data_IF_914938037257
#
_entry.id   IF_914938037257
#
_cell.length_a   1.000
_cell.length_b   1.000
_cell.length_c   1.000
_cell.angle_alpha   90.00
_cell.angle_beta   90.00
_cell.angle_gamma   90.00
#
_symmetry.space_group_name_H-M   'P 1'
#
loop_
_entity.id
_entity.type
_entity.pdbx_description
1 polymer ?
#
# COMPACT_ATOMS: atom_id res chain seq x y z
N UNK A 1 1.45 -8.79 3.69
CA UNK A 1 0.96 -9.05 2.43
C UNK A 1 1.46 -9.90 1.40
N UNK A 2 2.35 -10.91 1.88
CA UNK A 2 2.92 -11.59 1.07
C UNK A 2 2.08 -12.71 0.65
N UNK A 3 1.06 -13.51 1.57
CA UNK A 3 -0.14 -14.33 0.93
C UNK A 3 -1.15 -13.52 0.14
N UNK A 4 -1.17 -12.26 -0.16
CA UNK A 4 -2.21 -11.33 -1.29
C UNK A 4 -1.39 -11.80 -2.43
N UNK A 5 0.17 -11.42 -2.32
CA UNK A 5 0.94 -11.26 -3.37
C UNK A 5 0.99 -12.64 -4.32
N UNK A 6 1.44 -13.79 -3.27
CA UNK A 6 1.06 -15.26 -4.20
C UNK A 6 -0.08 -15.18 -4.62
N UNK A 7 -1.12 -14.95 -4.50
CA UNK A 7 -2.43 -15.26 -5.31
C UNK A 7 -2.62 -13.98 -6.18
N UNK A 8 -2.22 -12.93 -6.58
CA UNK A 8 -2.21 -11.84 -7.57
C UNK A 8 -0.61 -12.46 -8.61
N UNK A 9 0.29 -13.27 -8.34
CA UNK A 9 0.63 -13.79 -9.32
C UNK A 9 0.31 -14.49 -10.49
N UNK A 10 -0.27 -15.79 -9.85
CA UNK A 10 -0.97 -16.49 -10.89
C UNK A 10 -1.93 -15.98 -11.97
N UNK A 11 -2.86 -15.28 -10.63
CA UNK A 11 -3.65 -14.45 -11.80
C UNK A 11 -3.66 -13.37 -12.71
N UNK A 12 -2.11 -13.08 -13.05
CA UNK A 12 -1.83 -12.21 -13.82
C UNK A 12 -0.95 -12.83 -15.25
N UNK A 13 -0.34 -14.25 -14.52
CA UNK A 13 0.55 -14.92 -15.77
C UNK A 13 -1.35 -15.45 -16.41
N UNK A 14 -1.90 -15.73 -16.01
CA UNK A 14 -2.95 -16.25 -16.50
C UNK A 14 -3.90 -15.43 -17.21
N UNK A 15 -3.43 -14.14 -17.37
CA UNK A 15 -3.82 -13.09 -18.30
C UNK A 15 -3.36 -12.93 -19.13
N UNK A 16 -1.74 -13.16 -19.11
CA UNK A 16 -1.04 -13.03 -19.98
C UNK A 16 0.15 -11.85 -19.76
N UNK A 17 0.10 -11.31 -18.42
CA UNK A 17 1.11 -10.45 -17.96
C UNK A 17 2.92 -11.76 -17.24
N UNK A 18 3.72 -10.65 -16.98
CA UNK A 18 5.07 -11.22 -16.65
C UNK A 18 5.01 -10.16 -15.24
N UNK A 19 4.75 -10.93 -14.25
CA UNK A 19 4.92 -10.23 -12.88
C UNK A 19 6.19 -10.39 -12.69
N UNK A 20 6.69 -9.33 -12.11
CA UNK A 20 7.59 -9.15 -11.54
C UNK A 20 7.68 -8.86 -9.56
N UNK A 21 7.78 -9.49 -9.02
CA UNK A 21 7.77 -9.23 -7.47
C UNK A 21 9.05 -8.76 -6.61
N UNK A 22 8.99 -7.82 -6.35
CA UNK A 22 9.88 -7.57 -5.48
C UNK A 22 9.65 -7.13 -3.82
N UNK A 23 10.06 -6.67 -2.94
CA UNK A 23 10.16 -6.50 -1.44
C UNK A 23 9.83 -4.99 -1.59
N UNK A 24 8.91 -4.14 -1.10
CA UNK A 24 8.90 -2.71 -0.91
C UNK A 24 9.94 -1.82 -0.87
N UNK A 25 10.67 -1.75 -1.99
CA UNK A 25 11.77 -0.57 -2.00
C UNK A 25 11.73 0.23 -3.54
N UNK A 26 11.13 1.62 -3.04
CA UNK A 26 10.77 2.40 -4.20
C UNK A 26 11.85 2.62 -4.93
N UNK A 27 13.80 2.75 -4.62
CA UNK A 27 14.59 2.64 -5.17
C UNK A 27 14.24 1.67 -6.39
N UNK A 28 14.28 0.65 -6.51
CA UNK A 28 14.57 -0.24 -6.87
C UNK A 28 13.02 -0.38 -8.35
N UNK A 29 11.95 -0.21 -7.48
CA UNK A 29 10.87 0.01 -8.46
C UNK A 29 11.31 1.31 -9.62
N UNK A 30 11.40 2.41 -9.13
CA UNK A 30 11.63 3.55 -9.92
C UNK A 30 13.08 3.44 -10.64
N UNK A 31 14.06 2.67 -10.79
CA UNK A 31 15.12 2.47 -11.31
C UNK A 31 14.60 1.55 -12.79
N UNK A 32 13.85 0.28 -12.08
CA UNK A 32 13.15 -0.45 -13.19
C UNK A 32 12.04 0.25 -14.20
N UNK A 33 11.24 1.31 -13.84
CA UNK A 33 10.42 2.02 -14.45
C UNK A 33 11.06 3.38 -15.25
N UNK A 34 12.52 3.70 -14.83
CA UNK A 34 12.85 4.34 -15.92
C UNK A 34 14.13 3.80 -16.31
N UNK A 35 14.13 2.38 -16.50
CA UNK A 35 14.83 1.30 -17.61
C UNK A 35 14.11 0.73 -18.84
N UNK A 36 12.70 1.60 -18.82
CA UNK A 36 11.38 0.76 -19.23
C UNK A 36 10.82 -0.74 -19.37
N UNK A 37 11.29 -1.48 -17.94
CA UNK A 37 10.98 -2.61 -17.69
C UNK A 37 9.66 -2.91 -17.18
N UNK A 38 9.03 -1.96 -17.20
CA UNK A 38 7.97 -1.95 -16.43
C UNK A 38 6.62 -1.04 -16.96
N UNK A 39 5.53 -2.12 -17.09
CA UNK A 39 4.82 -1.43 -18.59
C UNK A 39 3.46 -1.05 -16.75
N UNK A 40 3.22 -1.28 -16.06
CA UNK A 40 2.32 -1.19 -15.44
C UNK A 40 2.23 -1.85 -13.58
N UNK A 41 2.11 -1.14 -12.83
CA UNK A 41 2.07 -1.40 -11.24
C UNK A 41 0.92 -1.85 -10.62
N UNK A 42 0.98 -2.82 -9.69
CA UNK A 42 0.15 -3.51 -8.58
C UNK A 42 0.97 -3.22 -7.23
N UNK A 43 0.89 -1.77 -6.70
CA UNK A 43 1.45 -1.47 -5.29
C UNK A 43 0.28 -2.24 -4.10
N UNK A 44 0.79 -2.99 -4.10
CA UNK A 44 0.17 -3.58 -2.81
C UNK A 44 0.27 -3.45 -1.39
N UNK A 45 1.46 -2.47 -1.16
CA UNK A 45 2.22 -2.72 0.10
C UNK A 45 3.27 -1.42 0.26
N UNK A 46 2.74 -0.28 0.95
CA UNK A 46 2.84 1.19 0.38
C UNK A 46 3.78 1.41 2.11
N UNK A 47 3.49 0.76 3.12
CA UNK A 47 4.60 1.51 4.20
C UNK A 47 5.82 2.10 4.58
N UNK A 48 6.01 2.39 2.77
CA UNK A 48 7.18 3.18 2.90
C UNK A 48 6.18 4.56 3.00
N UNK A 49 5.17 5.18 2.73
CA UNK A 49 4.81 5.97 2.91
C UNK A 49 4.73 6.61 3.96
N UNK A 50 4.66 6.22 5.33
CA UNK A 50 4.85 6.43 6.49
C UNK A 50 6.27 6.39 7.51
N UNK A 51 7.60 6.34 6.27
CA UNK A 51 8.97 5.86 7.00
C UNK A 51 9.24 7.59 7.78
N UNK A 52 8.68 8.75 6.76
CA UNK A 52 8.77 10.46 7.11
C UNK A 52 8.37 10.58 8.94
N UNK A 53 7.11 9.91 8.60
CA UNK A 53 6.15 9.66 10.07
C UNK A 53 7.06 8.91 11.60
N UNK A 54 7.49 7.86 11.06
CA UNK A 54 8.13 6.78 12.15
C UNK A 54 9.50 7.72 12.40
N UNK A 55 10.14 8.29 11.61
CA UNK A 55 11.54 8.60 12.18
C UNK A 55 11.51 9.56 12.13
N UNK A 56 10.62 10.79 11.96
CA UNK A 56 10.57 12.04 12.20
C UNK A 56 11.74 12.75 11.15
N UNK A 57 11.06 12.37 10.33
CA UNK A 57 12.46 13.01 9.19
C UNK A 57 11.26 13.92 7.94
N UNK A 58 11.65 14.40 7.33
CA UNK A 58 11.09 15.72 6.38
C UNK A 58 10.23 15.04 5.60
N UNK A 59 9.06 15.60 5.43
CA UNK A 59 7.80 14.83 4.52
C UNK A 59 8.39 14.73 3.05
N UNK A 60 9.12 15.54 2.27
CA UNK A 60 10.21 15.10 1.09
C UNK A 60 10.86 14.13 0.98
N UNK A 61 11.28 13.48 2.04
CA UNK A 61 12.00 11.87 1.70
C UNK A 61 10.96 10.94 1.50
N UNK A 62 9.62 11.39 1.71
CA UNK A 62 8.41 10.38 1.25
C UNK A 62 7.97 10.98 -0.25
N UNK A 63 8.40 11.99 -1.11
CA UNK A 63 8.25 12.47 -2.07
C UNK A 63 8.51 11.43 -3.64
N UNK A 64 9.14 11.15 -3.35
CA UNK A 64 9.24 9.58 -4.41
C UNK A 64 7.99 8.54 -4.15
N UNK A 65 8.00 8.25 -3.34
CA UNK A 65 6.79 6.90 -3.60
C UNK A 65 5.52 7.17 -4.12
N UNK A 66 5.11 6.36 -5.20
CA UNK A 66 4.71 6.12 -5.87
C UNK A 66 3.81 7.55 -6.91
N UNK A 67 4.69 8.25 -6.86
CA UNK A 67 5.65 9.26 -7.48
C UNK A 67 5.39 9.19 -9.32
N UNK A 68 6.84 8.53 -9.29
CA UNK A 68 7.23 8.22 -10.77
C UNK A 68 6.63 7.49 -11.71
N UNK A 69 5.55 6.40 -11.57
CA UNK A 69 4.84 5.67 -11.90
C UNK A 69 3.95 6.51 -12.49
N UNK A 70 3.04 7.40 -11.52
CA UNK A 70 2.06 8.56 -12.21
C UNK A 70 2.92 9.34 -13.00
N UNK A 71 3.86 9.77 -12.70
CA UNK A 71 4.19 10.98 -13.61
C UNK A 71 4.55 10.04 -15.13
N UNK A 72 4.96 9.38 -15.66
CA UNK A 72 5.57 8.43 -16.78
C UNK A 72 4.16 7.60 -17.16
N UNK A 73 3.26 8.11 -16.51
CA UNK A 73 1.58 7.68 -17.14
C UNK A 73 1.52 6.23 -16.84
N UNK A 74 2.09 4.99 -16.34
CA UNK A 74 1.74 3.86 -16.05
C UNK A 74 0.64 3.57 -15.49
N UNK A 75 -0.29 2.74 -15.76
CA UNK A 75 -1.50 1.79 -14.72
C UNK A 75 -1.01 1.68 -13.73
N UNK A 76 -1.89 2.16 -12.39
CA UNK A 76 -1.41 1.85 -11.31
C UNK A 76 -2.36 1.37 -10.14
N UNK A 77 -2.73 0.49 -9.22
CA UNK A 77 -3.51 0.15 -8.49
C UNK A 77 -2.81 -0.01 -7.34
N UNK A 78 -3.38 0.91 -6.57
CA UNK A 78 -2.52 1.08 -5.26
C UNK A 78 -3.65 0.04 -3.98
N UNK A 79 -2.84 -0.80 -3.29
CA UNK A 79 -4.08 -1.05 -2.01
C UNK A 79 -3.08 -0.38 -0.47
N UNK A 80 -3.53 -0.65 0.82
CA UNK A 80 -3.22 -0.20 1.75
C UNK A 80 -2.35 -1.24 2.53
N UNK A 81 -1.65 -1.73 2.28
CA UNK A 81 -1.38 -2.78 2.53
C UNK A 81 0.05 -2.67 3.46
N UNK A 82 0.18 -2.91 5.01
CA UNK A 82 1.51 -2.38 5.42
C UNK A 82 0.87 -0.83 6.12
N UNK A 83 -0.38 -0.22 6.06
CA UNK A 83 -0.58 1.12 6.47
C UNK A 83 -1.21 1.21 7.98
N UNK A 84 -0.65 -0.43 8.27
CA UNK A 84 -0.99 -0.28 10.00
C UNK A 84 -0.16 -0.73 10.74
N UNK A 85 1.01 -0.52 10.35
CA UNK A 85 2.51 -0.60 11.08
C UNK A 85 3.16 0.26 10.99
N UNK A 86 3.87 0.81 11.80
CA UNK A 86 5.25 1.62 11.51
C UNK A 86 6.25 0.83 12.13
N UNK A 87 7.08 0.74 11.06
CA UNK A 87 8.88 -0.31 10.99
C UNK A 87 9.58 0.34 11.75
N UNK A 88 9.99 -0.75 13.13
CA UNK A 88 11.56 -0.06 13.65
C UNK A 88 12.51 -1.07 13.60
N UNK A 89 13.70 -0.56 13.16
CA UNK A 89 14.60 -1.76 13.58
C UNK A 89 14.86 -2.26 14.99
N UNK A 90 15.36 -3.33 15.77
CA UNK A 90 15.79 -3.84 16.93
C UNK A 90 14.73 -4.90 17.45
N UNK A 91 15.01 -4.36 18.63
CA UNK A 91 14.07 -4.95 19.50
C UNK A 91 13.11 -4.62 20.13
N UNK A 92 11.70 -4.90 20.97
CA UNK A 92 11.19 -3.93 22.00
C UNK A 92 11.58 -3.03 22.54
N UNK A 93 12.70 -2.90 23.41
CA UNK A 93 13.52 -2.15 24.35
C UNK A 93 14.39 -1.21 23.54
N UNK A 94 14.33 -1.32 22.60
CA UNK A 94 15.06 -0.51 21.69
C UNK A 94 14.24 0.66 21.07
N UNK A 95 12.47 0.18 21.13
CA UNK A 95 11.55 1.49 20.60
C UNK A 95 11.90 3.10 21.34
N UNK A 96 11.84 3.98 20.16
CA UNK A 96 11.99 4.88 21.21
C UNK A 96 10.88 5.71 22.13
N UNK A 97 11.16 6.34 23.13
CA UNK A 97 10.11 6.56 24.23
C UNK A 97 8.67 6.58 23.49
N UNK A 98 8.04 7.36 22.98
CA UNK A 98 7.16 8.13 22.27
C UNK A 98 6.18 6.57 21.79
N UNK A 99 6.54 5.88 21.56
CA UNK A 99 5.61 4.75 20.49
C UNK A 99 5.91 3.47 21.92
N UNK A 100 6.55 3.39 22.90
CA UNK A 100 6.39 2.19 24.31
C UNK A 100 4.87 1.84 24.13
N UNK A 101 3.98 2.76 24.76
CA UNK A 101 2.61 3.03 25.49
C UNK A 101 1.57 2.41 23.79
N UNK A 102 2.46 2.22 22.60
CA UNK A 102 1.18 1.32 21.48
C UNK A 102 1.45 -0.29 21.68
N UNK A 103 0.55 -0.16 20.79
CA UNK A 103 0.58 -1.89 20.35
C UNK A 103 1.77 -2.45 19.75
N UNK A 104 2.50 -2.93 20.35
CA UNK A 104 3.95 -3.83 19.77
C UNK A 104 3.88 -4.85 19.38
N UNK A 105 4.04 -5.69 18.03
CA UNK A 105 3.98 -6.66 17.66
C UNK A 105 6.07 -7.14 17.41
N UNK A 106 6.39 -8.10 17.71
CA UNK A 106 8.43 -8.48 17.50
C UNK A 106 7.79 -8.95 16.46
N UNK A 107 8.30 -8.67 15.18
CA UNK A 107 8.22 -9.11 13.36
C UNK A 107 9.05 -10.11 13.56
N UNK A 108 9.99 -9.75 14.44
CA UNK A 108 11.74 -10.64 14.25
C UNK A 108 12.32 -10.41 15.55
N UNK A 109 13.46 -10.88 15.73
CA UNK A 109 14.28 -10.65 16.10
C UNK A 109 14.80 -9.29 15.99
N UNK A 110 14.99 -8.54 14.90
CA UNK A 110 15.59 -7.32 14.59
C UNK A 110 14.67 -6.26 14.03
N UNK A 111 13.05 -6.89 14.11
CA UNK A 111 12.37 -5.67 13.82
C UNK A 111 11.10 -6.04 14.81
N UNK A 112 10.35 -4.35 15.02
CA UNK A 112 9.15 -4.27 15.92
C UNK A 112 8.22 -3.51 15.30
N UNK A 113 7.11 -3.85 15.11
CA UNK A 113 5.94 -3.29 14.58
C UNK A 113 5.48 -2.27 15.73
N UNK A 114 5.11 -0.93 15.38
CA UNK A 114 4.06 -0.57 16.38
C UNK A 114 2.88 0.35 15.08
N UNK A 115 1.41 -0.72 16.13
CA UNK A 115 0.63 -0.04 15.49
C UNK A 115 -0.17 1.43 15.05
N UNK A 116 0.34 2.07 13.98
CA UNK A 116 -0.49 2.90 13.18
C UNK A 116 -1.80 3.06 14.20
N UNK A 117 -1.94 4.70 14.38
CA UNK A 117 -3.47 5.37 14.75
C UNK A 117 -4.20 5.83 13.60
N UNK A 118 -5.47 6.07 13.60
CA UNK A 118 -6.53 6.88 12.72
C UNK A 118 -5.69 7.64 12.67
N UNK A 119 -5.05 9.21 13.04
CA UNK A 119 -4.72 9.72 12.15
C UNK A 119 -3.11 9.81 11.27
N UNK A 120 -2.53 8.82 11.66
CA UNK A 120 -1.30 8.06 11.06
C UNK A 120 -1.90 7.55 9.58
N UNK A 121 -2.59 6.83 9.70
CA UNK A 121 -3.41 6.00 8.68
C UNK A 121 -3.76 7.35 7.76
N UNK A 122 -4.88 8.39 8.06
CA UNK A 122 -5.30 9.46 7.50
C UNK A 122 -4.41 9.94 6.77
N UNK A 123 -3.30 10.66 7.45
CA UNK A 123 -2.22 11.22 6.93
C UNK A 123 -1.53 10.38 5.82
N UNK A 124 -1.24 9.23 5.57
CA UNK A 124 -0.56 8.38 4.61
C UNK A 124 -1.60 8.46 3.71
N UNK A 125 -3.10 8.24 4.03
CA UNK A 125 -4.34 8.29 2.95
C UNK A 125 -4.08 9.97 1.87
N UNK A 126 -3.89 11.05 2.54
CA UNK A 126 -3.38 11.78 1.95
C UNK A 126 -2.40 12.18 1.08
N UNK A 127 -1.88 11.53 1.28
CA UNK A 127 0.08 12.04 0.46
C UNK A 127 -0.63 10.82 -0.29
N UNK A 128 -1.00 9.59 -0.45
CA UNK A 128 -1.53 9.01 -1.19
C UNK A 128 -2.68 9.06 -2.15
N UNK A 129 -3.28 9.65 -2.04
CA UNK A 129 -4.56 10.35 -2.67
C UNK A 129 -3.84 11.49 -3.64
N UNK A 130 -3.03 12.42 -3.22
CA UNK A 130 -2.41 13.44 -3.81
C UNK A 130 -1.52 12.87 -5.01
N UNK A 131 -1.28 12.10 -4.55
CA UNK A 131 0.04 11.43 -5.74
C UNK A 131 -0.86 10.35 -6.98
N UNK A 132 -1.95 10.06 -7.01
CA UNK A 132 -2.94 9.43 -7.54
C UNK A 132 -3.52 10.47 -8.28
N UNK A 133 -4.20 11.67 -7.77
CA UNK A 133 -4.66 12.77 -8.45
C UNK A 133 -3.58 13.52 -9.44
N UNK A 134 -2.15 13.39 -9.14
CA UNK A 134 -1.37 13.98 -9.87
C UNK A 134 -0.95 12.97 -11.27
N UNK A 135 -1.12 11.41 -10.90
CA UNK A 135 -0.49 10.95 -12.07
C UNK A 135 -0.91 11.03 -13.40
N UNK A 136 -0.11 10.98 -14.67
CA UNK A 136 -0.56 10.96 -16.08
C UNK A 136 -1.59 9.90 -16.58
N UNK A 137 -1.19 9.05 -15.79
CA UNK A 137 -1.87 7.49 -16.38
C UNK A 137 -3.51 7.47 -15.60
N UNK A 138 -3.72 5.89 -15.61
CA UNK A 138 -5.39 5.71 -15.09
C UNK A 138 -4.27 5.34 -13.96
N UNK A 139 -5.26 5.14 -12.67
CA UNK A 139 -5.38 4.72 -11.52
C UNK A 139 -6.18 4.42 -10.38
N UNK A 140 -6.37 3.25 -9.85
CA UNK A 140 -7.23 2.90 -8.78
C UNK A 140 -6.70 2.54 -7.49
N UNK A 141 -7.60 3.17 -6.39
CA UNK A 141 -7.47 2.77 -5.20
C UNK A 141 -8.14 1.43 -4.93
N UNK A 142 -7.47 0.27 -4.66
CA UNK A 142 -8.42 -0.90 -4.04
C UNK A 142 -8.28 -1.17 -2.96
N UNK A 143 -9.34 -0.90 -1.54
CA UNK A 143 -9.49 -1.05 -0.69
C UNK A 143 -10.21 -2.17 0.51
N UNK A 144 -9.54 -2.94 0.77
CA UNK A 144 -10.08 -4.33 1.62
C UNK A 144 -10.42 -3.80 3.11
N UNK A 145 -12.01 -3.91 3.53
CA UNK A 145 -12.68 -3.50 4.43
C UNK A 145 -12.37 -4.50 5.95
N UNK A 146 -11.96 -4.97 5.75
CA UNK A 146 -11.01 -6.32 7.08
C UNK A 146 -9.69 -6.17 6.94
N UNK A 147 -8.97 -5.29 6.96
CA UNK A 147 -7.45 -4.99 7.58
C UNK A 147 -6.50 -5.50 6.59
N UNK A 148 -5.66 -5.07 6.77
CA UNK A 148 -4.19 -4.47 5.77
C UNK A 148 -2.83 -4.98 5.88
N UNK A 149 -2.94 -6.10 7.00
CA UNK A 149 -2.04 -6.63 7.40
C UNK A 149 -1.85 -8.19 7.95
N UNK A 150 -1.11 -8.90 7.97
CA UNK A 150 -1.57 -10.14 8.89
C UNK A 150 -1.57 -9.95 9.84
N UNK A 151 -1.06 -9.22 10.89
CA UNK A 151 -1.65 -9.04 12.01
C UNK A 151 -3.00 -8.19 12.48
N UNK A 152 -3.07 -7.43 11.02
CA UNK A 152 -4.63 -6.52 11.36
C UNK A 152 -5.84 -7.39 10.75
N UNK A 153 -5.79 -8.04 11.56
CA UNK A 153 -7.09 -8.83 11.04
C UNK A 153 -8.57 -9.33 12.39
N UNK A 154 -9.47 -9.47 12.31
CA UNK A 154 -10.39 -10.03 13.41
C UNK A 154 -9.76 -10.46 14.54
N UNK A 155 -9.31 -10.49 15.97
CA UNK A 155 -9.01 -11.22 16.43
C UNK A 155 -7.40 -11.00 16.67
N UNK A 156 -6.33 -10.71 15.93
CA UNK A 156 -4.89 -10.36 16.20
C UNK A 156 -4.85 -8.90 16.86
N UNK A 157 -3.28 -8.85 17.06
CA UNK A 157 -3.25 -7.45 17.79
C UNK A 157 -3.63 -6.17 17.46
N UNK A 158 -3.26 -5.93 16.15
CA UNK A 158 -3.44 -4.58 15.24
C UNK A 158 -4.79 -4.39 14.76
N UNK A 159 -5.47 -5.65 15.02
CA UNK A 159 -7.43 -5.15 14.15
C UNK A 159 -7.71 -3.75 14.95
N UNK A 160 -7.82 -2.91 14.32
CA UNK A 160 -8.74 -1.67 14.20
C UNK A 160 -8.82 -0.95 12.95
N UNK A 161 -11.03 -1.47 13.21
CA UNK A 161 -11.45 -0.99 11.81
C UNK A 161 -11.68 0.31 11.82
N UNK A 162 -12.09 1.36 13.22
CA UNK A 162 -11.83 2.03 13.04
C UNK A 162 -10.72 3.02 12.32
N UNK A 163 -9.45 2.77 12.76
CA UNK A 163 -8.00 3.28 12.50
C UNK A 163 -7.98 3.05 10.82
N UNK A 164 -8.28 2.06 10.22
CA UNK A 164 -8.49 1.59 8.81
C UNK A 164 -9.18 2.45 8.02
N UNK A 165 -10.34 2.37 8.84
CA UNK A 165 -11.66 3.12 7.88
C UNK A 165 -11.40 4.65 7.88
N UNK A 166 -10.42 5.44 8.70
CA UNK A 166 -10.02 6.32 7.97
C UNK A 166 -9.27 6.95 6.87
N UNK A 167 -8.66 5.43 6.47
CA UNK A 167 -7.81 5.07 4.87
C UNK A 167 -9.23 4.92 3.45
N UNK A 168 -10.00 4.69 3.87
CA UNK A 168 -11.09 4.73 2.94
C UNK A 168 -11.93 5.97 3.01
N UNK A 169 -12.08 6.98 3.96
CA UNK A 169 -13.00 8.22 4.37
C UNK A 169 -11.99 9.38 3.75
N UNK A 170 -10.95 9.18 4.32
CA UNK A 170 -9.71 9.88 3.51
C UNK A 170 -10.03 9.83 2.05
N UNK A 171 -9.12 8.88 1.47
CA UNK A 171 -9.55 8.47 0.21
C UNK A 171 -10.54 9.13 -0.62
N UNK A 172 -12.04 8.44 -0.15
CA UNK A 172 -13.00 9.30 -0.74
C UNK A 172 -13.29 10.76 -0.88
N UNK A 173 -12.43 11.31 0.31
CA UNK A 173 -12.86 13.01 0.44
C UNK A 173 -12.03 13.59 -0.37
N UNK A 174 -11.30 12.76 -0.91
CA UNK A 174 -10.21 14.14 -1.20
C UNK A 174 -9.64 13.25 -3.20
N UNK A 175 -9.62 12.01 -3.57
CA UNK A 175 -9.32 11.59 -4.53
C UNK A 175 -10.33 12.42 -5.56
N UNK A 176 -9.60 12.55 -6.60
CA UNK A 176 -10.50 13.67 -8.08
C UNK A 176 -11.59 11.91 -8.53
N UNK A 177 -12.63 12.38 -9.41
CA UNK A 177 -12.94 11.65 -10.39
C UNK A 177 -12.41 10.49 -11.29
N UNK A 178 -11.21 10.77 -11.68
CA UNK A 178 -10.87 10.21 -12.53
C UNK A 178 -9.45 9.16 -11.90
N UNK A 179 -9.82 9.10 -10.61
CA UNK A 179 -9.36 7.98 -10.04
C UNK A 179 -10.04 7.29 -9.40
N UNK A 180 -10.39 5.72 -10.12
CA UNK A 180 -11.35 4.79 -9.69
C UNK A 180 -11.23 4.00 -7.95
N UNK A 181 -12.07 4.02 -6.97
CA UNK A 181 -12.15 3.82 -6.04
C UNK A 181 -12.91 2.33 -6.10
N UNK A 182 -12.33 1.56 -5.44
CA UNK A 182 -13.03 0.25 -5.21
C UNK A 182 -12.57 -0.21 -4.06
N UNK A 183 -13.81 -0.33 -3.28
CA UNK A 183 -13.77 -1.36 -1.50
C UNK A 183 -14.38 -2.50 -2.06
N UNK A 184 -13.64 -3.48 -1.39
CA UNK A 184 -13.95 -4.95 -0.90
C UNK A 184 -14.36 -5.58 0.02
N UNK A 185 -15.16 -6.49 0.67
CA UNK A 185 -15.54 -6.69 1.79
C UNK A 185 -14.87 -7.77 2.14
N UNK A 186 -13.63 -7.60 2.55
CA UNK A 186 -12.17 -8.99 2.08
C UNK A 186 -10.89 -8.29 3.05
N UNK A 187 -10.47 -8.78 3.86
CA UNK A 187 -9.46 -8.81 4.38
C UNK A 187 -8.05 -8.83 2.81
N UNK A 188 -6.74 -8.45 2.64
CA UNK A 188 -6.03 -7.83 1.97
C UNK A 188 -5.15 -9.01 1.77
N UNK A 189 -5.58 -10.02 2.46
CA UNK A 189 -5.07 -11.49 2.19
C UNK A 189 -5.87 -12.61 1.85
N UNK A 190 -7.50 -12.15 1.40
CA UNK A 190 -8.21 -12.70 1.04
C UNK A 190 -8.07 -13.44 -0.41
N UNK A 191 -8.73 -13.91 -1.11
CA UNK A 191 -8.86 -14.55 -2.42
C UNK A 191 -9.54 -13.57 -3.48
N UNK A 192 -10.78 -13.14 -2.57
CA UNK A 192 -12.13 -11.97 -3.15
C UNK A 192 -11.17 -10.95 -3.33
N UNK A 193 -10.10 -10.46 -2.82
CA UNK A 193 -9.58 -9.21 -2.96
C UNK A 193 -8.40 -9.24 -3.93
N UNK A 194 -7.52 -10.60 -3.93
CA UNK A 194 -6.04 -10.64 -4.96
C UNK A 194 -7.18 -10.74 -6.51
N UNK A 195 -8.25 -11.18 -6.12
CA UNK A 195 -9.03 -11.49 -7.87
C UNK A 195 -9.64 -9.91 -7.93
N UNK A 196 -10.11 -9.17 -7.30
CA UNK A 196 -10.74 -7.79 -7.55
C UNK A 196 -9.45 -6.50 -7.51
N UNK A 197 -8.15 -7.01 -7.43
CA UNK A 197 -7.03 -6.06 -7.31
C UNK A 197 -6.58 -6.32 -8.91
N UNK A 198 -6.49 -7.90 -9.41
CA UNK A 198 -6.03 -8.12 -10.71
C UNK A 198 -7.18 -8.04 -11.88
N UNK A 199 -8.28 -8.27 -11.83
CA UNK A 199 -9.27 -7.82 -12.72
C UNK A 199 -9.56 -6.26 -12.19
N UNK A 200 -9.15 -5.45 -11.48
CA UNK A 200 -9.21 -3.93 -11.83
C UNK A 200 -8.09 -3.56 -12.47
N UNK A 201 -6.87 -4.13 -12.18
CA UNK A 201 -5.47 -3.81 -13.18
C UNK A 201 -5.44 -4.26 -14.36
N UNK A 202 -6.02 -5.58 -14.97
CA UNK A 202 -6.69 -5.97 -16.07
C UNK A 202 -7.43 -4.97 -17.09
N UNK A 203 -8.37 -4.48 -16.55
CA UNK A 203 -9.64 -3.58 -16.92
C UNK A 203 -8.85 -1.92 -17.20
N UNK A 204 -8.14 -1.93 -16.59
CA UNK A 204 -7.51 -0.39 -16.34
C UNK A 204 -6.19 -0.67 -17.88
N UNK A 205 -5.53 -1.74 -17.94
CA UNK A 205 -4.23 -1.87 -18.70
C UNK A 205 -5.17 -2.10 -20.29
N UNK A 206 -6.15 -2.94 -20.38
CA UNK A 206 -6.46 -2.74 -21.77
C UNK A 206 -7.30 -1.50 -21.96
N UNK A 207 -7.98 -0.91 -21.18
CA UNK A 207 -8.10 0.67 -22.07
C UNK A 207 -7.33 1.30 -22.27
N UNK A 208 -5.96 1.83 -22.03
CA UNK A 208 -4.87 2.30 -22.40
C UNK A 208 -3.84 1.34 -23.73
N UNK A 209 -4.64 0.59 -23.84
CA UNK A 209 -3.91 -0.20 -24.76
C UNK A 209 -2.47 -0.95 -24.82
N UNK A 210 -2.32 -1.64 -23.43
CA UNK A 210 -1.14 -2.61 -22.58
C UNK A 210 -1.79 -3.73 -22.50
#
# INVERSE_FOLDING_TARGET
TTPAVMKIKPLLEERGYDPVVFHSKTQILDELIEEGRISGIIDLTIFEVLIPLTFHLPEELAENRLRLAGEKGLPQVIAPGGLDMLIFPGTKEAIPPEYKDRILHAHGPDTVLARTTRDEVGWAAKIISERANRAAGPVAIVIPLRGFSEVDKEGQHFYDPEADGAFAQVVKDTVRERVDIVEVDAHINHDEFAKKVVDTFDEMTKKVGI
#
